data_IF_839716432457
#
_entry.id   IF_839716432457
#
_cell.length_a   1.000
_cell.length_b   1.000
_cell.length_c   1.000
_cell.angle_alpha   90.00
_cell.angle_beta   90.00
_cell.angle_gamma   90.00
#
_symmetry.space_group_name_H-M   'P 1'
#
loop_
_entity.id
_entity.type
_entity.pdbx_description
1 polymer ?
#
# COMPACT_ATOMS: atom_id res chain seq x y z
N UNK A 1 0.22 -26.76 24.62
CA UNK A 1 -0.89 -26.20 23.87
C UNK A 1 0.32 -25.54 22.90
N UNK A 2 0.10 -25.58 21.73
CA UNK A 2 0.65 -25.50 20.89
C UNK A 2 -0.06 -24.08 20.16
N UNK A 3 0.28 -23.04 20.77
CA UNK A 3 -0.33 -21.17 20.76
C UNK A 3 0.10 -21.68 18.78
N UNK A 4 -0.83 -21.69 17.89
CA UNK A 4 -0.30 -21.15 16.24
C UNK A 4 0.12 -19.97 16.68
N UNK A 5 0.65 -19.67 17.14
CA UNK A 5 1.73 -18.06 17.02
C UNK A 5 1.54 -17.71 15.38
N UNK A 6 0.66 -17.23 15.21
CA UNK A 6 0.38 -16.55 14.08
C UNK A 6 1.78 -15.54 13.62
N UNK A 7 2.80 -15.90 12.82
CA UNK A 7 3.83 -15.09 13.01
C UNK A 7 3.53 -13.33 12.24
N UNK A 8 3.70 -12.24 13.47
CA UNK A 8 3.02 -10.60 12.69
C UNK A 8 3.18 -10.58 11.54
N UNK A 9 4.52 -11.56 10.55
CA UNK A 9 4.57 -10.88 8.91
C UNK A 9 3.27 -11.99 8.00
N UNK A 10 2.56 -12.68 8.55
CA UNK A 10 1.52 -13.27 8.05
C UNK A 10 0.07 -12.44 8.78
N UNK A 11 -0.10 -12.29 9.34
CA UNK A 11 -0.94 -10.82 10.02
C UNK A 11 -0.99 -9.60 9.14
N UNK A 12 0.39 -8.68 9.16
CA UNK A 12 0.67 -8.10 8.05
C UNK A 12 -0.04 -8.42 6.97
N UNK A 13 0.22 -9.69 5.93
CA UNK A 13 0.00 -9.93 4.49
C UNK A 13 -1.06 -10.47 4.41
N UNK A 14 -1.97 -10.96 5.54
CA UNK A 14 -3.33 -11.15 4.62
C UNK A 14 -3.90 -9.89 5.07
N UNK A 15 -3.67 -9.38 5.93
CA UNK A 15 -4.35 -7.53 6.02
C UNK A 15 -4.36 -7.09 4.71
N UNK A 16 -2.90 -6.78 3.81
CA UNK A 16 -3.17 -6.23 2.94
C UNK A 16 -3.13 -7.17 1.76
N UNK A 17 -4.26 -8.44 1.60
CA UNK A 17 -4.77 -8.84 0.86
C UNK A 17 -6.37 -8.44 1.22
N UNK A 18 -6.54 -8.40 2.44
CA UNK A 18 -8.04 -7.93 2.48
C UNK A 18 -8.48 -6.91 1.82
N UNK A 19 -7.60 -5.66 1.92
CA UNK A 19 -7.62 -4.54 1.77
C UNK A 19 -7.49 -4.08 0.22
N UNK A 20 -6.21 -4.89 0.04
CA UNK A 20 -5.97 -4.75 -1.70
C UNK A 20 -6.79 -5.19 -2.60
N UNK A 21 -7.61 -6.16 -2.00
CA UNK A 21 -8.50 -7.15 -2.40
C UNK A 21 -7.25 -8.54 -3.60
N UNK A 22 -5.98 -8.78 -3.14
CA UNK A 22 -5.21 -9.58 -3.56
C UNK A 22 -5.29 -10.67 -2.84
N UNK A 23 -4.04 -11.43 -3.12
CA UNK A 23 -4.52 -13.03 -2.60
C UNK A 23 -2.43 -13.61 -2.81
N UNK A 24 -1.99 -12.28 -1.95
CA UNK A 24 -0.40 -12.86 -1.73
C UNK A 24 -0.29 -14.16 -1.02
N UNK A 25 0.59 -14.97 -1.58
CA UNK A 25 0.83 -16.40 -0.66
C UNK A 25 1.64 -15.95 0.72
N UNK A 26 1.78 -16.54 1.93
CA UNK A 26 2.62 -16.14 2.73
C UNK A 26 3.92 -16.99 2.33
N UNK A 27 4.83 -16.89 1.67
CA UNK A 27 6.15 -17.18 0.94
C UNK A 27 7.22 -15.83 1.30
N UNK A 28 8.56 -17.00 1.42
CA UNK A 28 9.74 -16.05 1.87
C UNK A 28 9.47 -14.63 0.97
N UNK A 29 9.41 -14.27 -0.03
CA UNK A 29 9.65 -12.88 -1.05
C UNK A 29 8.61 -12.24 -0.18
N UNK A 30 7.38 -12.59 -0.07
CA UNK A 30 6.39 -11.66 0.43
C UNK A 30 6.59 -11.14 2.01
N UNK A 31 6.87 -12.41 3.11
CA UNK A 31 7.25 -11.90 3.96
C UNK A 31 8.50 -11.62 4.69
N UNK A 32 9.96 -11.74 3.77
CA UNK A 32 11.09 -10.93 4.36
C UNK A 32 10.95 -9.98 4.49
N UNK A 33 10.39 -9.46 3.24
CA UNK A 33 10.32 -7.64 3.58
C UNK A 33 9.62 -7.11 4.78
N UNK A 34 8.67 -8.06 5.16
CA UNK A 34 7.63 -7.45 6.37
C UNK A 34 8.58 -7.93 7.50
N UNK A 35 9.22 -8.71 7.63
CA UNK A 35 10.11 -9.49 9.08
C UNK A 35 11.28 -8.80 8.95
N UNK A 36 11.94 -8.27 7.87
CA UNK A 36 12.71 -6.95 7.76
C UNK A 36 12.43 -5.44 8.34
N UNK A 37 11.22 -5.50 8.61
CA UNK A 37 10.85 -4.14 9.13
C UNK A 37 10.85 -4.49 10.38
N UNK A 38 9.86 -5.62 10.70
CA UNK A 38 9.45 -5.76 12.03
C UNK A 38 11.10 -6.16 13.12
N UNK A 39 11.72 -6.64 12.19
CA UNK A 39 13.11 -6.49 12.59
C UNK A 39 13.75 -4.90 13.13
N UNK A 40 13.82 -4.17 12.36
CA UNK A 40 14.57 -3.00 12.19
C UNK A 40 13.69 -1.91 13.34
N UNK A 41 12.37 -2.96 14.02
CA UNK A 41 11.91 -1.85 15.25
C UNK A 41 10.97 -0.98 15.12
N UNK A 42 10.31 -1.77 14.01
CA UNK A 42 8.94 -1.17 13.35
C UNK A 42 7.63 -1.78 13.89
N UNK A 43 6.50 -0.91 14.40
CA UNK A 43 5.34 -1.70 15.14
C UNK A 43 4.39 -2.34 14.00
N UNK A 44 3.69 -3.73 14.03
CA UNK A 44 2.69 -4.46 13.61
C UNK A 44 1.51 -2.80 13.11
N UNK A 45 1.52 -2.22 14.25
CA UNK A 45 0.39 -1.38 14.09
C UNK A 45 0.78 -0.41 12.84
N UNK A 46 2.19 0.50 12.76
CA UNK A 46 2.45 1.19 11.85
C UNK A 46 2.66 0.46 10.41
N UNK A 47 3.31 -0.64 10.18
CA UNK A 47 3.16 -1.65 9.19
C UNK A 47 1.56 -1.55 8.69
N UNK A 48 0.74 -1.64 9.28
CA UNK A 48 -1.03 -1.65 9.09
C UNK A 48 -1.17 -0.16 8.35
N UNK A 49 -0.89 0.61 9.58
CA UNK A 49 -1.74 1.87 8.74
C UNK A 49 -0.56 2.22 7.28
N UNK A 50 0.60 2.00 7.10
CA UNK A 50 1.15 2.05 5.98
C UNK A 50 0.33 1.50 4.66
N UNK A 51 -0.04 0.19 5.09
CA UNK A 51 -0.65 -0.78 4.04
C UNK A 51 -1.91 -0.06 3.74
N UNK A 52 -2.75 0.19 5.02
CA UNK A 52 -4.35 0.54 4.74
C UNK A 52 -4.25 2.32 3.78
N UNK A 53 -3.24 3.26 4.23
CA UNK A 53 -2.96 4.62 3.45
C UNK A 53 -2.32 4.30 1.79
N UNK A 54 -1.41 3.48 1.52
CA UNK A 54 -0.84 2.90 0.30
C UNK A 54 -2.32 2.51 -0.48
N UNK A 55 -2.86 1.36 -0.06
CA UNK A 55 -3.82 0.61 -0.45
C UNK A 55 -5.16 1.41 -1.02
N UNK A 56 -5.33 2.45 0.29
CA UNK A 56 -6.46 3.20 -0.13
C UNK A 56 -6.26 4.33 -1.70
N UNK A 57 -4.82 4.67 -2.01
CA UNK A 57 -4.32 5.86 -2.18
C UNK A 57 -4.16 4.94 -4.03
N UNK A 58 -3.48 3.36 -3.90
CA UNK A 58 -2.97 2.99 -5.41
C UNK A 58 -3.83 2.23 -6.12
N UNK A 59 -5.01 1.79 -5.04
CA UNK A 59 -6.37 0.37 -5.42
C UNK A 59 -7.25 1.33 -6.56
N UNK A 60 -7.37 2.54 -6.54
CA UNK A 60 -7.98 2.84 -7.31
C UNK A 60 -7.38 3.50 -8.68
N UNK A 61 -6.21 3.57 -8.69
CA UNK A 61 -5.05 3.80 -9.83
C UNK A 61 -4.32 2.65 -10.33
N UNK A 62 -5.08 2.41 -12.21
CA UNK A 62 -4.46 1.36 -12.82
C UNK A 62 -3.18 0.89 -12.71
N UNK A 63 -2.11 2.40 -12.91
CA UNK A 63 -1.14 2.38 -12.93
C UNK A 63 -0.47 1.54 -11.71
N UNK A 64 -0.61 2.10 -10.23
CA UNK A 64 0.14 1.94 -9.02
C UNK A 64 -0.30 0.73 -8.18
N UNK A 65 -1.76 0.20 -8.59
CA UNK A 65 -2.27 -0.54 -8.56
C UNK A 65 -1.61 -2.03 -8.30
N UNK A 66 -0.37 -1.98 -9.76
CA UNK A 66 0.72 -3.21 -9.40
C UNK A 66 1.38 -3.50 -8.62
N UNK A 67 1.64 -1.80 -8.33
CA UNK A 67 2.95 -1.48 -7.03
C UNK A 67 2.65 -2.14 -5.42
N UNK A 68 1.39 -2.68 -5.07
CA UNK A 68 0.66 -3.34 -4.50
C UNK A 68 1.01 -4.40 -3.75
N UNK A 69 1.95 -4.58 -3.57
CA UNK A 69 2.92 -5.81 -3.11
C UNK A 69 3.53 -5.38 -1.74
N UNK A 70 4.09 -6.17 -1.11
CA UNK A 70 4.77 -6.24 0.13
C UNK A 70 6.20 -5.87 -0.01
N UNK A 71 6.37 -6.17 -1.02
CA UNK A 71 8.45 -5.88 -1.34
C UNK A 71 8.43 -4.38 -1.70
N UNK A 72 7.37 -3.43 -2.32
CA UNK A 72 7.05 -2.58 -2.61
C UNK A 72 7.07 -1.74 -1.57
N UNK A 73 5.57 -2.11 -1.05
CA UNK A 73 5.21 -1.15 0.19
C UNK A 73 6.62 -1.63 1.49
N UNK A 74 7.33 -2.49 1.69
CA UNK A 74 7.96 -2.64 2.97
C UNK A 74 9.58 -2.52 2.68
N UNK A 75 9.66 -1.92 1.09
CA UNK A 75 10.95 -1.73 0.94
C UNK A 75 11.86 -0.47 2.11
N UNK A 76 12.95 -0.32 2.41
CA UNK A 76 13.59 0.44 3.74
C UNK A 76 13.22 1.81 3.25
N UNK A 77 13.95 2.54 2.16
CA UNK A 77 13.62 3.73 1.95
C UNK A 77 11.91 4.13 1.73
N UNK A 78 10.88 2.97 1.53
CA UNK A 78 9.62 3.30 1.32
C UNK A 78 9.13 3.20 2.43
N UNK A 79 9.06 2.32 3.26
CA UNK A 79 8.67 2.17 4.40
C UNK A 79 8.82 3.41 5.53
N UNK A 80 10.12 4.06 5.33
CA UNK A 80 10.23 5.29 6.37
C UNK A 80 9.82 6.38 5.91
N UNK A 81 9.68 6.95 4.56
CA UNK A 81 9.20 7.88 3.63
C UNK A 81 7.70 7.49 4.27
N UNK A 82 6.72 6.20 4.28
CA UNK A 82 5.51 6.29 4.20
C UNK A 82 4.64 6.52 5.65
N UNK A 83 5.90 5.88 6.76
CA UNK A 83 5.53 6.21 7.78
C UNK A 83 5.94 8.09 8.13
N UNK A 84 6.40 8.52 7.67
CA UNK A 84 6.62 10.12 7.97
C UNK A 84 5.53 10.91 7.45
N UNK A 85 5.41 10.12 6.06
CA UNK A 85 4.12 10.64 5.48
C UNK A 85 2.94 10.68 6.09
N UNK A 86 2.92 9.50 7.00
CA UNK A 86 1.75 9.27 7.72
C UNK A 86 1.61 10.16 8.84
N UNK A 87 2.67 10.18 9.64
CA UNK A 87 2.61 11.49 11.21
C UNK A 87 2.44 12.50 10.52
N UNK A 88 2.73 13.60 9.43
CA UNK A 88 2.91 14.56 9.19
C UNK A 88 1.47 14.58 8.80
N UNK A 89 0.48 14.15 8.30
CA UNK A 89 -0.79 13.90 7.89
C UNK A 89 -1.51 14.09 9.12
N UNK A 90 -1.47 13.20 10.04
CA UNK A 90 -2.19 12.66 11.85
C UNK A 90 -2.05 14.26 12.40
N UNK A 91 -0.73 14.55 11.92
CA UNK A 91 -0.43 16.18 12.94
C UNK A 91 -1.33 17.41 11.79
N UNK A 92 -1.98 17.18 10.87
CA UNK A 92 -2.71 17.65 9.84
C UNK A 92 -3.66 17.31 9.49
N UNK A 93 -5.04 16.98 10.13
CA UNK A 93 -5.95 16.04 9.77
C UNK A 93 -6.59 17.17 8.42
N UNK A 94 -6.57 18.36 8.62
CA UNK A 94 -7.24 19.25 7.40
C UNK A 94 -6.40 18.93 5.92
N UNK A 95 -5.33 18.69 5.98
CA UNK A 95 -4.19 18.11 4.55
C UNK A 95 -4.43 16.94 4.21
N UNK A 96 -4.34 15.78 5.31
CA UNK A 96 -5.29 14.33 4.50
C UNK A 96 -6.41 14.57 3.57
N UNK A 97 -7.41 15.29 4.45
CA UNK A 97 -9.03 15.49 3.68
C UNK A 97 -8.51 16.30 1.90
N UNK A 98 -7.40 16.98 2.03
CA UNK A 98 -7.22 17.91 1.00
C UNK A 98 -6.60 16.80 -0.48
N UNK A 99 -6.02 16.08 0.62
CA UNK A 99 -5.33 14.81 -0.59
C UNK A 99 -5.98 13.89 -0.78
N UNK A 100 -6.85 13.38 0.19
CA UNK A 100 -7.97 12.85 -0.17
C UNK A 100 -8.84 13.29 -1.64
N UNK A 101 -9.46 14.40 -1.08
CA UNK A 101 -10.26 15.45 -2.36
C UNK A 101 -9.57 15.35 -3.22
N UNK A 102 -8.45 15.67 -3.69
CA UNK A 102 -7.91 15.44 -5.03
C UNK A 102 -7.75 14.87 -6.00
N UNK A 103 -7.09 13.17 -4.72
CA UNK A 103 -6.96 11.69 -5.40
C UNK A 103 -8.80 11.52 -6.17
N UNK A 104 -9.77 12.15 -5.74
CA UNK A 104 -10.86 11.89 -6.57
C UNK A 104 -11.14 13.05 -7.98
N UNK A 105 -10.36 13.59 -7.57
CA UNK A 105 -10.32 14.63 -9.26
C UNK A 105 -9.64 14.33 -10.31
N UNK A 106 -8.58 13.31 -10.02
CA UNK A 106 -8.01 12.96 -11.09
C UNK A 106 -7.83 11.73 -12.19
N UNK A 107 -9.27 11.48 -11.27
CA UNK A 107 -10.06 9.59 -12.01
C UNK A 107 -11.14 10.91 -13.53
N UNK A 108 -10.61 12.14 -13.53
CA UNK A 108 -11.71 12.13 -15.06
C UNK A 108 -10.76 12.77 -16.26
N UNK A 109 -9.54 12.39 -15.42
CA UNK A 109 -8.14 12.98 -16.81
C UNK A 109 -7.52 11.56 -17.65
N UNK A 110 -8.12 10.61 -17.08
CA UNK A 110 -7.19 9.06 -17.27
C UNK A 110 -8.57 8.74 -17.93
N UNK A 111 -9.95 9.11 -18.38
CA UNK A 111 -10.69 8.69 -19.38
C UNK A 111 -11.12 9.27 -19.86
N UNK A 112 -10.15 10.01 -20.91
CA UNK A 112 -10.59 10.44 -22.34
C UNK A 112 -10.29 9.43 -23.27
N UNK A 113 -10.76 8.86 -23.34
CA UNK A 113 -11.16 7.45 -24.64
C UNK A 113 -11.02 7.79 -25.68
N UNK A 114 -10.12 8.67 -26.12
CA UNK A 114 -9.68 9.27 -27.41
C UNK A 114 -7.77 8.36 -27.29
N UNK A 115 -7.73 8.41 -26.52
CA UNK A 115 -5.85 7.81 -26.54
C UNK A 115 -5.63 6.70 -27.12
N UNK A 116 -6.26 5.91 -26.88
CA UNK A 116 -6.22 4.01 -27.11
C UNK A 116 -6.77 4.15 -28.06
N UNK A 117 -6.79 4.88 -29.46
CA UNK A 117 -6.74 4.61 -31.25
C UNK A 117 -5.45 5.27 -31.67
N UNK A 118 -4.52 6.00 -31.15
CA UNK A 118 -3.33 6.49 -31.56
C UNK A 118 -2.12 5.22 -31.64
N UNK A 119 -2.49 4.48 -30.69
CA UNK A 119 -1.17 2.87 -30.83
C UNK A 119 -1.34 2.08 -31.15
N UNK A 120 -2.67 1.65 -32.23
CA UNK A 120 -2.95 0.46 -32.80
C UNK A 120 -4.01 1.22 -34.07
N UNK A 121 -3.17 2.61 -34.81
CA UNK A 121 -3.67 2.75 -36.08
C UNK A 121 -4.29 1.71 -36.99
N UNK A 122 -5.47 2.08 -37.95
CA UNK A 122 -5.94 1.47 -38.75
C UNK A 122 -6.40 -0.57 -38.55
#
# INVERSE_FOLDING_TARGET
>A
MNENITPPEIEILEYLNELAGKRFKPIKSNLAPIKARLKDGYTIQELKEIVQVKTLDWKNNEVMNQHLCPTTLFRPSNTEKYLNYILTIKENPKQYAKYFAKLNKTRTTANNADDLREMYGD
#
